data_IF_144303894370
#
_entry.id   IF_144303894370
#
_cell.length_a   1.000
_cell.length_b   1.000
_cell.length_c   1.000
_cell.angle_alpha   90.00
_cell.angle_beta   90.00
_cell.angle_gamma   90.00
#
_symmetry.space_group_name_H-M   'P 1'
#
loop_
_entity.id
_entity.type
_entity.pdbx_description
1 polymer ?
#
# COMPACT_ATOMS: atom_id res chain seq x y z
N UNK A 1 -9.59 -30.24 67.34
CA UNK A 1 -8.32 -30.01 67.12
C UNK A 1 -8.26 -29.59 65.43
N UNK A 2 -8.61 -28.41 64.82
CA UNK A 2 -8.62 -28.39 63.32
C UNK A 2 -7.45 -27.51 62.69
N UNK A 3 -6.94 -28.01 61.89
CA UNK A 3 -5.97 -28.05 61.22
C UNK A 3 -6.17 -26.70 60.30
N UNK A 4 -5.55 -25.85 60.69
CA UNK A 4 -5.69 -24.40 59.69
C UNK A 4 -4.87 -24.62 58.23
N UNK A 5 -5.38 -25.45 57.10
CA UNK A 5 -4.40 -25.10 55.71
C UNK A 5 -4.50 -23.97 55.22
N UNK A 6 -3.22 -23.31 55.35
CA UNK A 6 -2.73 -22.12 54.94
C UNK A 6 -2.64 -22.43 53.45
N UNK A 7 -3.60 -22.24 52.58
CA UNK A 7 -3.15 -22.17 51.21
C UNK A 7 -2.38 -21.26 50.69
N UNK A 8 -1.15 -21.39 50.68
CA UNK A 8 0.02 -20.46 50.67
C UNK A 8 -0.15 -19.91 48.91
N UNK A 9 -0.80 -19.10 48.45
CA UNK A 9 -1.01 -18.40 47.24
C UNK A 9 0.19 -18.23 46.66
N UNK A 10 0.72 -18.94 46.16
CA UNK A 10 2.61 -18.86 45.67
C UNK A 10 1.85 -19.33 43.77
N UNK A 11 2.35 -18.05 43.19
CA UNK A 11 2.58 -18.16 41.73
C UNK A 11 1.82 -17.27 41.06
N UNK A 12 0.78 -17.30 41.08
CA UNK A 12 -0.58 -16.72 40.01
C UNK A 12 -0.08 -15.37 39.82
N UNK A 13 0.05 -14.08 41.10
CA UNK A 13 0.83 -13.14 40.81
C UNK A 13 1.74 -12.90 39.79
N UNK A 14 2.73 -13.32 40.18
CA UNK A 14 3.84 -13.28 38.79
C UNK A 14 3.72 -13.28 37.63
N UNK A 15 2.96 -14.42 37.56
CA UNK A 15 2.60 -15.00 36.21
C UNK A 15 1.51 -13.85 35.42
N UNK A 16 0.56 -13.74 36.05
CA UNK A 16 -0.61 -12.80 35.39
C UNK A 16 0.47 -11.50 35.17
N UNK A 17 1.07 -10.74 36.03
CA UNK A 17 2.09 -9.49 35.62
C UNK A 17 2.83 -9.70 34.36
N UNK A 18 3.44 -11.08 34.38
CA UNK A 18 4.50 -11.28 33.32
C UNK A 18 3.81 -11.53 32.05
N UNK A 19 2.44 -11.84 31.71
CA UNK A 19 1.15 -12.16 30.73
C UNK A 19 1.03 -10.76 30.30
N UNK A 20 0.63 -9.97 31.28
CA UNK A 20 0.47 -8.59 31.09
C UNK A 20 1.48 -7.94 30.47
N UNK A 21 2.84 -8.06 30.78
CA UNK A 21 4.04 -7.37 30.26
C UNK A 21 3.83 -7.92 28.88
N UNK A 22 4.24 -8.92 28.45
CA UNK A 22 4.03 -9.23 27.24
C UNK A 22 3.15 -9.10 26.18
N UNK A 23 1.82 -9.03 26.60
CA UNK A 23 0.77 -8.10 26.19
C UNK A 23 1.12 -7.00 25.85
N UNK A 24 1.34 -5.74 26.70
CA UNK A 24 1.92 -5.18 26.60
C UNK A 24 2.79 -4.67 25.72
N UNK A 25 3.91 -5.23 25.55
CA UNK A 25 5.39 -5.13 24.75
C UNK A 25 4.67 -5.38 23.60
N UNK A 26 3.89 -6.53 22.98
CA UNK A 26 3.57 -7.02 21.68
C UNK A 26 2.54 -5.55 21.44
N UNK A 27 1.75 -5.38 22.06
CA UNK A 27 0.58 -4.27 22.11
C UNK A 27 1.35 -2.87 21.54
N UNK A 28 2.64 -2.72 22.18
CA UNK A 28 3.32 -1.74 21.65
C UNK A 28 4.32 -1.66 20.55
N UNK A 29 4.44 -3.32 20.38
CA UNK A 29 5.31 -3.41 19.21
C UNK A 29 4.20 -3.11 17.85
N UNK A 30 2.99 -3.87 18.06
CA UNK A 30 2.48 -3.30 16.88
C UNK A 30 1.95 -1.59 16.69
N UNK A 31 1.58 -0.97 17.55
CA UNK A 31 1.77 0.02 17.31
C UNK A 31 2.98 0.96 17.19
N UNK A 32 3.97 0.46 17.56
CA UNK A 32 5.53 1.17 16.72
C UNK A 32 5.62 1.10 15.63
N UNK A 33 4.87 -0.36 15.33
CA UNK A 33 4.88 -0.98 13.54
C UNK A 33 4.37 -0.47 12.60
N UNK A 34 3.29 -0.02 13.34
CA UNK A 34 2.24 1.06 12.16
C UNK A 34 3.40 2.63 11.96
N UNK A 35 3.68 3.00 12.97
CA UNK A 35 4.32 4.42 12.66
C UNK A 35 5.74 4.40 11.96
N UNK A 36 6.90 3.10 12.62
CA UNK A 36 8.28 3.06 12.30
C UNK A 36 8.38 2.27 11.12
N UNK A 37 7.79 1.09 11.16
CA UNK A 37 8.25 0.45 9.87
C UNK A 37 7.71 0.21 8.82
N UNK A 38 6.63 0.61 8.21
CA UNK A 38 6.15 1.36 6.23
C UNK A 38 6.00 -0.18 5.91
N UNK A 39 5.41 -1.27 6.97
CA UNK A 39 5.05 -2.70 6.70
C UNK A 39 4.57 -3.06 5.44
N UNK A 40 4.23 -2.07 4.69
CA UNK A 40 3.56 -2.21 3.23
C UNK A 40 2.28 -2.50 3.32
N UNK A 41 1.56 -2.52 5.24
CA UNK A 41 0.19 -3.07 4.87
C UNK A 41 -0.88 -2.02 5.08
N UNK A 42 -0.32 -0.75 4.38
CA UNK A 42 -0.83 0.44 4.30
C UNK A 42 0.08 0.93 3.00
N UNK A 43 -1.54 1.83 2.13
CA UNK A 43 -0.85 2.45 0.83
C UNK A 43 -0.48 3.74 1.50
N UNK A 44 0.56 4.05 0.77
CA UNK A 44 1.59 5.30 1.48
C UNK A 44 0.50 6.15 0.89
N UNK A 45 0.55 7.69 0.84
CA UNK A 45 -0.26 8.45 1.06
C UNK A 45 -0.02 8.99 -0.75
N UNK A 46 1.21 8.79 -1.22
CA UNK A 46 1.21 8.74 -2.64
C UNK A 46 0.87 8.09 -3.65
N UNK A 47 0.55 6.98 -2.83
CA UNK A 47 -0.11 5.58 -3.75
C UNK A 47 -1.84 6.21 -3.55
N UNK A 48 -2.12 6.75 -2.13
CA UNK A 48 -3.13 6.61 -2.18
C UNK A 48 -3.44 8.12 -3.43
N UNK A 49 -3.16 9.12 -3.27
CA UNK A 49 -3.27 10.03 -4.50
C UNK A 49 -2.53 9.71 -5.76
N UNK A 50 -2.20 8.48 -6.56
CA UNK A 50 -2.00 8.28 -7.51
C UNK A 50 -3.42 7.27 -7.98
N UNK A 51 -4.03 6.43 -6.75
CA UNK A 51 -5.28 5.51 -7.09
C UNK A 51 -6.07 6.44 -7.25
N UNK A 52 -6.36 7.82 -6.84
CA UNK A 52 -7.26 8.82 -6.85
C UNK A 52 -7.20 9.50 -7.73
N UNK A 53 -6.04 9.54 -8.62
CA UNK A 53 -5.65 10.32 -9.91
C UNK A 53 -6.26 9.21 -10.80
N UNK A 54 -5.76 7.73 -10.60
CA UNK A 54 -6.24 7.16 -12.15
C UNK A 54 -7.87 6.69 -11.66
N UNK A 55 -8.47 6.85 -10.71
CA UNK A 55 -10.14 6.96 -10.34
C UNK A 55 -10.63 8.39 -11.49
N UNK A 56 -9.69 9.46 -11.22
CA UNK A 56 -10.53 10.65 -11.60
C UNK A 56 -10.48 10.82 -13.36
N UNK A 57 -9.57 10.29 -14.09
CA UNK A 57 -9.58 9.80 -15.46
C UNK A 57 -10.71 9.34 -15.77
N UNK A 58 -11.61 8.80 -15.16
CA UNK A 58 -12.62 7.78 -15.28
C UNK A 58 -13.59 9.00 -14.99
N UNK A 59 -13.91 10.30 -14.77
CA UNK A 59 -14.55 11.16 -14.60
C UNK A 59 -15.04 12.01 -16.20
N UNK A 60 -16.37 11.81 -16.12
CA UNK A 60 -17.07 12.78 -16.80
C UNK A 60 -16.96 14.18 -16.96
N UNK A 61 -16.11 15.06 -16.30
CA UNK A 61 -15.94 16.06 -16.63
C UNK A 61 -14.45 16.61 -16.90
N UNK A 62 -14.16 16.79 -18.22
CA UNK A 62 -12.39 17.35 -19.25
C UNK A 62 -11.76 17.30 -17.69
N UNK A 63 -11.97 18.92 -17.21
CA UNK A 63 -10.88 19.52 -16.20
C UNK A 63 -10.73 18.41 -15.29
N UNK A 64 -11.25 17.71 -14.79
CA UNK A 64 -11.15 16.61 -13.50
C UNK A 64 -10.23 15.66 -14.31
N UNK A 65 -10.37 15.05 -15.59
CA UNK A 65 -9.10 13.98 -16.06
C UNK A 65 -8.46 14.38 -16.85
N UNK A 66 -8.06 15.76 -16.90
CA UNK A 66 -6.61 16.69 -17.35
C UNK A 66 -6.34 16.69 -16.58
N UNK A 67 -6.74 17.47 -14.68
CA UNK A 67 -5.85 17.39 -13.85
C UNK A 67 -5.78 16.18 -12.92
N UNK A 68 -5.91 14.93 -13.78
CA UNK A 68 -5.71 13.93 -12.84
C UNK A 68 -4.64 13.36 -14.15
N UNK A 69 -4.24 13.38 -15.20
CA UNK A 69 -3.62 13.41 -16.09
C UNK A 69 -2.38 14.01 -15.60
N UNK A 70 -2.13 15.23 -15.29
CA UNK A 70 -1.01 16.39 -14.70
C UNK A 70 -0.31 15.82 -13.69
N UNK A 71 -1.34 15.23 -12.64
CA UNK A 71 -0.99 14.74 -11.31
C UNK A 71 -0.05 13.20 -11.41
N UNK A 72 -0.98 12.52 -12.57
CA UNK A 72 -0.06 11.41 -13.03
C UNK A 72 1.39 11.44 -13.53
N UNK A 73 1.23 12.68 -14.74
CA UNK A 73 2.53 12.68 -15.12
C UNK A 73 3.91 13.56 -14.10
N UNK A 74 3.59 14.23 -12.63
CA UNK A 74 4.11 15.41 -11.59
C UNK A 74 4.53 14.03 -10.89
N UNK A 75 3.90 12.84 -10.66
CA UNK A 75 4.15 11.59 -10.14
C UNK A 75 5.15 10.36 -10.99
N UNK A 76 5.42 10.53 -12.01
CA UNK A 76 6.28 9.83 -12.48
C UNK A 76 6.66 8.26 -12.91
N UNK A 77 7.77 8.05 -12.24
CA UNK A 77 8.16 6.82 -12.30
C UNK A 77 7.28 6.25 -10.66
N UNK A 78 6.68 7.05 -9.83
CA UNK A 78 5.86 6.41 -8.80
C UNK A 78 4.40 5.92 -9.46
N UNK A 79 4.06 6.51 -10.30
CA UNK A 79 2.98 5.65 -11.13
C UNK A 79 2.87 4.79 -11.79
N UNK A 80 4.06 4.44 -12.37
CA UNK A 80 4.22 3.47 -13.22
C UNK A 80 3.64 1.92 -12.81
N UNK A 81 3.61 1.24 -11.34
CA UNK A 81 3.20 0.01 -10.81
C UNK A 81 1.70 -0.01 -10.81
N UNK A 82 1.19 1.13 -11.04
CA UNK A 82 -0.32 1.38 -10.26
C UNK A 82 -1.06 1.53 -11.97
N UNK A 83 -0.33 2.21 -12.77
CA UNK A 83 -1.17 2.05 -14.23
C UNK A 83 -0.66 0.85 -14.50
N UNK A 84 0.23 -0.04 -14.60
CA UNK A 84 0.41 -1.12 -15.10
C UNK A 84 -0.38 -2.18 -14.73
N UNK A 85 -1.15 -1.88 -13.24
CA UNK A 85 -2.71 -2.39 -12.89
C UNK A 85 -3.96 -2.27 -13.30
N UNK A 86 -3.63 -0.92 -13.78
CA UNK A 86 -5.44 -0.87 -14.17
C UNK A 86 -5.49 -1.05 -15.99
N UNK A 87 -4.22 -1.04 -16.80
CA UNK A 87 -4.60 -1.49 -18.08
C UNK A 87 -5.60 -2.26 -18.83
N UNK A 88 -6.10 -3.31 -17.77
CA UNK A 88 -7.33 -3.57 -18.23
C UNK A 88 -8.33 -3.01 -18.71
N UNK A 89 -8.46 -1.86 -17.86
CA UNK A 89 -9.60 -1.34 -17.49
C UNK A 89 -9.85 -0.13 -19.21
N UNK A 90 -11.29 -1.09 -19.96
CA UNK A 90 -10.92 -0.39 -21.22
C UNK A 90 -11.49 1.11 -21.28
N UNK A 91 -11.77 1.90 -20.10
CA UNK A 91 -12.22 3.04 -20.03
C UNK A 91 -11.53 4.19 -20.23
N UNK A 92 -10.19 3.81 -19.43
CA UNK A 92 -8.85 4.87 -19.37
C UNK A 92 -7.74 4.04 -20.03
N UNK A 93 -7.61 2.86 -20.79
CA UNK A 93 -6.55 2.33 -21.13
C UNK A 93 -5.41 3.04 -22.41
N UNK A 94 -6.40 3.83 -22.91
CA UNK A 94 -5.73 5.02 -23.51
C UNK A 94 -5.04 6.10 -22.91
N UNK A 95 -5.54 6.57 -22.50
CA UNK A 95 -5.26 7.66 -21.12
C UNK A 95 -3.66 7.12 -20.43
N UNK A 96 -4.05 5.66 -19.84
CA UNK A 96 -3.41 4.97 -19.01
C UNK A 96 -1.74 4.61 -19.74
N UNK A 97 -1.73 3.85 -21.58
CA UNK A 97 -1.26 3.71 -22.11
C UNK A 97 -0.48 5.14 -22.85
N UNK A 98 -0.72 6.16 -23.12
CA UNK A 98 0.14 7.27 -22.71
C UNK A 98 0.67 7.75 -21.94
N UNK A 99 0.40 7.59 -20.51
CA UNK A 99 0.52 7.92 -19.52
C UNK A 99 1.72 7.34 -19.53
N UNK A 100 1.86 6.25 -19.50
CA UNK A 100 2.95 5.10 -19.76
C UNK A 100 4.03 5.48 -20.51
N UNK A 101 3.63 5.88 -21.81
CA UNK A 101 4.95 6.22 -22.68
C UNK A 101 5.62 7.40 -22.12
N UNK A 102 4.81 8.44 -21.36
CA UNK A 102 4.87 9.71 -21.36
C UNK A 102 6.32 9.45 -19.88
N UNK A 103 6.06 8.75 -18.85
CA UNK A 103 6.65 8.73 -17.87
C UNK A 103 7.78 7.51 -17.79
N UNK A 104 7.56 6.83 -18.46
CA UNK A 104 8.69 5.26 -19.17
C UNK A 104 9.74 5.86 -19.90
N UNK A 105 9.30 7.08 -20.66
CA UNK A 105 9.68 6.81 -22.04
C UNK A 105 9.99 5.66 -23.31
N UNK A 106 8.98 5.23 -23.11
CA UNK A 106 9.17 3.68 -23.59
C UNK A 106 8.06 3.49 -24.38
N UNK A 107 8.02 3.09 -25.86
CA UNK A 107 6.51 2.98 -26.67
C UNK A 107 6.28 1.08 -26.49
N UNK A 108 5.61 0.63 -26.42
CA UNK A 108 5.22 -1.13 -26.48
C UNK A 108 3.83 -0.99 -26.95
N UNK A 109 3.34 0.10 -27.86
CA UNK A 109 2.19 0.22 -28.69
C UNK A 109 0.61 -0.30 -27.10
N UNK A 110 -0.38 -0.79 -27.67
CA UNK A 110 -1.42 -1.20 -26.89
C UNK A 110 -1.23 -2.22 -26.49
N UNK A 111 -0.50 -3.24 -26.70
CA UNK A 111 0.13 -4.48 -25.67
C UNK A 111 0.27 -4.37 -24.22
N UNK A 112 -1.21 -4.47 -23.41
CA UNK A 112 -0.75 -4.77 -22.17
C UNK A 112 -0.03 -5.24 -21.59
N UNK A 113 -0.06 -7.10 -22.20
CA UNK A 113 0.74 -7.76 -22.18
C UNK A 113 2.30 -7.35 -22.03
N UNK A 114 2.95 -6.84 -23.05
CA UNK A 114 4.32 -6.14 -23.16
C UNK A 114 4.67 -5.08 -22.00
N UNK A 115 3.71 -4.25 -21.74
CA UNK A 115 3.50 -3.29 -20.55
C UNK A 115 4.21 -3.91 -19.59
N UNK A 116 3.37 -5.18 -18.83
CA UNK A 116 3.50 -5.39 -18.00
C UNK A 116 4.58 -6.84 -17.69
N UNK A 117 5.21 -7.19 -18.59
CA UNK A 117 6.62 -8.21 -19.02
C UNK A 117 8.06 -7.07 -18.59
N UNK A 118 7.51 -5.79 -19.32
CA UNK A 118 8.75 -4.75 -19.44
C UNK A 118 8.74 -4.22 -17.59
N UNK A 119 7.36 -4.13 -16.88
CA UNK A 119 7.48 -3.88 -15.41
C UNK A 119 7.95 -5.07 -15.00
N UNK A 120 7.30 -6.17 -14.50
CA UNK A 120 8.27 -7.63 -14.31
C UNK A 120 9.76 -7.56 -14.38
N UNK A 121 10.03 -7.37 -15.08
CA UNK A 121 11.66 -7.00 -15.38
C UNK A 121 12.41 -5.66 -14.56
N UNK A 122 11.75 -4.88 -14.73
CA UNK A 122 12.39 -3.71 -14.35
C UNK A 122 11.67 -3.12 -13.04
N UNK A 123 11.07 -4.05 -11.98
CA UNK A 123 10.16 -4.18 -11.01
C UNK A 123 11.34 -3.90 -9.80
N UNK A 124 12.36 -3.90 -9.66
CA UNK A 124 13.30 -3.08 -8.76
C UNK A 124 14.04 -2.10 -8.95
N UNK A 125 13.23 -1.39 -10.26
CA UNK A 125 13.86 -0.09 -10.13
C UNK A 125 12.42 0.82 -10.12
N UNK A 126 11.44 0.20 -9.30
CA UNK A 126 10.39 1.04 -9.27
C UNK A 126 9.91 0.36 -7.50
#
# INVERSE_FOLDING_TARGET
MSENIKVEKKGILPQVALVLLVLYTISLGVATADEVFHLGIFPTQLERMISKAIDNLKSPDPTVRENARKELELYGDFAVPQLIKVLDDTQIRSDVIGLLKEVSGKDFGEDSNAWRDWYKKHKSEF
#
